data_IF_368684463579
#
_entry.id   IF_368684463579
#
_cell.length_a   1.000
_cell.length_b   1.000
_cell.length_c   1.000
_cell.angle_alpha   90.00
_cell.angle_beta   90.00
_cell.angle_gamma   90.00
#
_symmetry.space_group_name_H-M   'P 1'
#
loop_
_entity.id
_entity.type
_entity.pdbx_description
1 polymer ?
#
# COMPACT_ATOMS: atom_id res chain seq x y z
N UNK A 1 -2.80 11.04 -12.82
CA UNK A 1 -3.17 9.60 -12.33
C UNK A 1 -4.12 8.70 -12.42
N UNK A 2 -3.90 7.71 -13.04
CA UNK A 2 -5.12 6.64 -13.80
C UNK A 2 -5.08 5.43 -12.25
N UNK A 3 -6.32 4.52 -12.31
CA UNK A 3 -6.04 3.26 -11.55
C UNK A 3 -5.79 2.61 -12.68
N UNK A 4 -4.92 1.38 -12.34
CA UNK A 4 -3.77 0.57 -13.26
C UNK A 4 -4.78 -0.71 -12.10
N UNK A 5 -5.19 -1.61 -13.18
CA UNK A 5 -5.63 -3.34 -12.52
C UNK A 5 -4.99 -3.69 -12.28
N UNK A 6 -3.49 -3.96 -12.63
CA UNK A 6 -2.51 -4.80 -12.78
C UNK A 6 -1.94 -4.47 -11.46
N UNK A 7 -1.63 -2.83 -11.00
CA UNK A 7 -1.17 -2.44 -9.71
C UNK A 7 -2.44 -2.89 -8.39
N UNK A 8 -3.65 -2.96 -8.81
CA UNK A 8 -4.49 -3.29 -7.90
C UNK A 8 -4.52 -4.71 -7.44
N UNK A 9 -4.00 -5.43 -8.48
CA UNK A 9 -4.18 -6.27 -8.25
C UNK A 9 -3.13 -6.94 -7.22
N UNK A 10 -1.63 -6.15 -7.59
CA UNK A 10 -0.68 -5.85 -6.61
C UNK A 10 -1.07 -5.96 -5.25
N UNK A 11 -1.29 -4.49 -5.01
CA UNK A 11 -2.02 -4.21 -3.88
C UNK A 11 -2.48 -5.39 -3.11
N UNK A 12 -4.03 -6.02 -3.67
CA UNK A 12 -4.64 -6.85 -3.55
C UNK A 12 -4.47 -8.25 -2.45
N UNK A 13 -3.29 -8.39 -3.12
CA UNK A 13 -2.17 -9.18 -2.45
C UNK A 13 -1.86 -8.97 -1.36
N UNK A 14 -0.67 -7.78 -1.89
CA UNK A 14 -0.14 -7.31 -0.77
C UNK A 14 -0.89 -7.16 0.86
N UNK A 15 -1.84 -6.73 0.82
CA UNK A 15 -3.00 -6.69 1.87
C UNK A 15 -3.05 -8.37 2.33
N UNK A 16 -3.71 -9.21 1.40
CA UNK A 16 -3.16 -10.50 1.93
C UNK A 16 -2.33 -10.85 2.64
N UNK A 17 -1.02 -10.82 1.85
CA UNK A 17 0.31 -11.62 2.82
C UNK A 17 0.53 -10.79 3.71
N UNK A 18 0.11 -9.44 3.88
CA UNK A 18 0.50 -8.67 5.41
C UNK A 18 -0.69 -9.48 6.26
N UNK A 19 -1.77 -9.40 5.44
CA UNK A 19 -2.56 -10.35 6.72
C UNK A 19 -2.49 -11.88 7.11
N UNK A 20 -1.89 -12.69 6.25
CA UNK A 20 -1.59 -14.11 6.82
C UNK A 20 -0.06 -13.76 7.50
N UNK A 21 0.64 -12.86 7.40
CA UNK A 21 1.90 -12.60 8.81
C UNK A 21 1.55 -12.20 9.69
N UNK A 22 0.13 -10.83 9.96
CA UNK A 22 -0.34 -10.61 11.02
C UNK A 22 0.52 -9.31 11.15
N UNK A 23 1.28 -8.91 10.04
CA UNK A 23 2.45 -8.07 9.80
C UNK A 23 2.25 -7.00 8.86
N UNK A 24 2.76 -5.73 9.01
CA UNK A 24 3.04 -4.41 7.61
C UNK A 24 4.62 -4.01 7.55
N UNK A 25 4.84 -5.36 6.20
CA UNK A 25 6.31 -5.17 5.74
C UNK A 25 6.14 -5.19 4.49
N UNK A 26 7.62 -3.98 4.30
CA UNK A 26 7.59 -3.65 3.29
C UNK A 26 8.58 -5.07 2.36
N UNK A 27 9.07 -5.37 3.12
CA UNK A 27 10.03 -6.71 2.94
C UNK A 27 9.42 -7.83 3.32
N UNK A 28 10.09 -9.36 3.25
CA UNK A 28 9.90 -10.55 3.53
C UNK A 28 11.15 -10.72 4.24
N UNK A 29 11.14 -11.98 4.92
CA UNK A 29 12.09 -12.85 6.16
C UNK A 29 13.37 -12.40 5.48
N UNK A 30 13.95 -12.28 4.24
CA UNK A 30 15.05 -12.66 3.35
C UNK A 30 15.59 -11.04 3.41
N UNK A 31 14.52 -10.05 3.88
CA UNK A 31 15.07 -8.87 3.50
C UNK A 31 14.89 -8.17 1.46
N UNK A 32 14.38 -8.73 1.28
CA UNK A 32 13.74 -8.35 -0.37
C UNK A 32 12.74 -7.75 -0.43
N UNK A 33 12.24 -6.50 -1.49
CA UNK A 33 11.20 -6.32 -1.59
C UNK A 33 9.80 -7.16 -1.41
N UNK A 34 8.61 -7.25 -0.83
CA UNK A 34 8.09 -8.60 -0.64
C UNK A 34 7.18 -8.13 -2.10
N UNK A 35 6.99 -6.92 -2.41
CA UNK A 35 6.05 -7.12 -3.82
C UNK A 35 6.88 -7.03 -4.81
N UNK A 36 8.34 -7.57 -5.16
CA UNK A 36 8.87 -7.68 -6.52
C UNK A 36 8.65 -8.72 -7.23
N UNK A 37 9.08 -9.85 -6.43
CA UNK A 37 8.62 -11.24 -7.87
C UNK A 37 6.89 -11.07 -7.95
N UNK A 38 5.95 -10.67 -7.44
CA UNK A 38 4.81 -10.49 -7.67
C UNK A 38 4.71 -9.30 -8.99
N UNK A 39 5.51 -8.05 -8.72
CA UNK A 39 5.15 -7.28 -9.72
C UNK A 39 5.84 -8.16 -10.86
N UNK A 40 6.91 -8.49 -10.97
CA UNK A 40 7.39 -8.98 -11.80
C UNK A 40 7.06 -9.51 -12.82
N UNK A 41 6.10 -10.38 -12.29
CA UNK A 41 4.80 -11.08 -12.77
C UNK A 41 3.87 -10.93 -13.17
N UNK A 42 3.28 -9.83 -13.06
CA UNK A 42 2.30 -9.04 -13.58
C UNK A 42 2.82 -8.08 -14.90
N UNK A 43 4.11 -8.17 -14.81
CA UNK A 43 4.50 -6.99 -15.72
C UNK A 43 4.96 -5.61 -16.00
N UNK A 44 4.85 -5.25 -14.04
CA UNK A 44 5.60 -4.20 -13.40
C UNK A 44 6.71 -4.30 -12.81
N UNK A 45 7.71 -3.35 -13.61
CA UNK A 45 8.81 -2.99 -12.82
C UNK A 45 8.67 -2.42 -11.66
N UNK A 46 9.00 -3.26 -10.56
CA UNK A 46 8.97 -3.05 -9.48
C UNK A 46 10.17 -1.64 -8.97
N UNK A 47 11.24 -1.48 -9.22
CA UNK A 47 12.14 -0.04 -9.50
C UNK A 47 10.91 1.12 -9.44
N UNK A 48 10.29 1.10 -9.98
CA UNK A 48 9.44 2.34 -10.10
C UNK A 48 8.00 2.39 -8.96
N UNK A 49 7.96 1.32 -8.30
CA UNK A 49 6.88 1.13 -7.31
C UNK A 49 6.97 1.94 -6.17
N UNK A 50 6.36 3.25 -5.51
CA UNK A 50 6.15 3.71 -4.41
C UNK A 50 5.17 2.81 -3.46
N UNK A 51 4.95 2.32 -2.23
CA UNK A 51 4.13 2.16 -1.71
C UNK A 51 3.66 2.45 -0.36
N UNK A 52 2.66 2.62 -0.26
CA UNK A 52 1.90 2.94 1.29
C UNK A 52 1.18 1.47 2.01
N UNK A 53 1.48 1.27 3.06
CA UNK A 53 0.47 0.12 3.84
C UNK A 53 -0.48 0.28 4.99
N UNK A 54 -1.31 0.43 4.82
CA UNK A 54 -1.85 1.03 6.44
C UNK A 54 -2.48 -0.50 6.86
N UNK A 55 -2.93 -0.36 8.84
CA UNK A 55 -3.58 -1.34 8.80
C UNK A 55 -4.27 -1.09 10.12
N UNK A 56 -5.19 -1.35 10.22
CA UNK A 56 -5.92 -1.16 11.30
C UNK A 56 -6.65 -2.27 12.23
N UNK A 57 -6.61 -2.22 13.74
CA UNK A 57 -7.25 -3.07 14.85
C UNK A 57 -8.62 -3.29 14.49
N UNK A 58 -9.64 -2.47 14.43
CA UNK A 58 -11.16 -2.00 14.33
C UNK A 58 -11.15 -3.28 13.23
N UNK A 59 -12.54 -4.12 13.59
CA UNK A 59 -13.19 -5.14 13.22
C UNK A 59 -14.36 -4.45 12.15
N UNK A 60 -14.24 -5.20 11.19
CA UNK A 60 -15.97 -4.47 9.92
C UNK A 60 -17.08 -4.47 10.91
N UNK A 61 -17.12 -5.63 12.14
CA UNK A 61 -18.23 -5.32 12.68
C UNK A 61 -18.89 -4.61 13.60
N UNK A 62 -17.67 -3.46 13.70
CA UNK A 62 -18.02 -2.59 15.11
C UNK A 62 -18.01 -1.00 14.28
N UNK A 63 -18.54 -1.18 13.10
CA UNK A 63 -18.32 0.15 11.95
C UNK A 63 -18.92 0.08 10.56
N UNK A 64 -20.37 0.81 10.99
CA UNK A 64 -21.62 0.63 9.50
C UNK A 64 -20.86 1.36 8.62
N UNK A 65 -20.33 2.51 8.70
CA UNK A 65 -19.82 3.34 8.29
C UNK A 65 -18.01 4.15 7.79
N UNK A 66 -17.08 3.28 8.66
CA UNK A 66 -15.37 3.31 8.33
C UNK A 66 -15.21 3.12 6.79
N UNK A 67 -15.17 4.19 6.50
CA UNK A 67 -13.96 4.42 5.26
C UNK A 67 -12.94 4.39 5.40
N UNK A 68 -12.07 3.11 5.10
CA UNK A 68 -10.43 2.70 5.79
C UNK A 68 -9.69 3.34 4.77
N UNK A 69 -9.87 3.46 3.67
CA UNK A 69 -9.29 4.32 2.95
C UNK A 69 -9.02 5.61 2.83
N UNK A 70 -10.12 6.36 3.30
CA UNK A 70 -10.17 8.16 3.78
C UNK A 70 -9.33 7.85 4.94
N UNK A 71 -9.22 7.26 5.78
CA UNK A 71 -8.57 7.20 7.05
C UNK A 71 -6.81 7.04 7.04
N UNK A 72 -6.96 5.67 5.94
CA UNK A 72 -5.26 5.66 5.35
C UNK A 72 -4.73 6.84 4.64
N UNK A 73 -5.89 7.33 3.80
CA UNK A 73 -5.28 8.86 3.00
C UNK A 73 -5.13 10.11 4.48
N UNK A 74 -5.66 10.06 5.33
CA UNK A 74 -5.62 11.19 5.80
C UNK A 74 -4.17 11.04 6.86
N UNK A 75 -4.21 9.55 7.52
CA UNK A 75 -2.77 9.41 8.08
C UNK A 75 -1.77 9.74 7.65
N UNK A 76 -1.49 9.16 6.01
CA UNK A 76 -0.57 9.46 5.32
C UNK A 76 -0.33 10.64 4.69
N UNK A 77 -1.51 11.75 4.54
CA UNK A 77 -1.04 13.15 4.02
C UNK A 77 -0.96 13.79 5.11
N UNK A 78 -1.12 13.35 6.43
CA UNK A 78 -1.43 15.05 7.60
C UNK A 78 -0.75 14.05 8.89
N UNK A 79 -0.48 13.13 8.91
CA UNK A 79 -0.20 12.58 9.96
C UNK A 79 1.22 11.60 10.08
N UNK A 80 2.30 11.69 9.19
CA UNK A 80 3.03 10.81 8.44
C UNK A 80 4.39 11.00 9.01
N UNK A 81 4.69 11.73 9.86
CA UNK A 81 5.76 12.09 10.43
C UNK A 81 6.95 10.82 11.26
N UNK A 82 6.20 9.83 11.52
CA UNK A 82 6.68 8.92 11.88
C UNK A 82 7.52 8.32 11.05
N UNK A 83 7.26 8.24 9.60
CA UNK A 83 8.37 7.85 8.83
C UNK A 83 8.93 8.74 7.61
N UNK A 84 9.13 9.60 8.59
CA UNK A 84 9.75 11.04 7.86
C UNK A 84 9.20 11.71 6.62
N UNK A 85 7.74 11.47 6.90
CA UNK A 85 6.97 12.21 5.39
C UNK A 85 6.79 11.16 4.30
N UNK A 86 7.45 9.56 4.40
CA UNK A 86 7.74 8.56 3.19
C UNK A 86 6.44 8.43 2.41
N UNK A 87 4.93 8.09 3.14
CA UNK A 87 3.98 7.53 3.12
C UNK A 87 2.96 8.95 2.32
N UNK A 88 3.28 10.29 2.83
CA UNK A 88 3.13 11.55 1.51
C UNK A 88 3.69 11.46 0.55
N UNK A 89 5.04 11.77 0.62
CA UNK A 89 5.64 12.29 -0.22
C UNK A 89 5.35 10.87 -1.50
N UNK A 90 5.12 9.70 -1.88
CA UNK A 90 4.43 8.48 -2.62
C UNK A 90 3.21 8.88 -3.22
N UNK A 91 2.59 9.69 -2.25
CA UNK A 91 1.09 9.82 -2.68
C UNK A 91 0.85 11.22 -3.71
N UNK A 92 2.01 12.24 -2.68
CA UNK A 92 1.84 13.36 -4.01
C UNK A 92 2.90 13.46 -4.87
N UNK A 93 3.71 12.48 -4.97
CA UNK A 93 4.73 11.94 -6.19
C UNK A 93 4.26 12.60 -7.59
N UNK A 94 4.64 13.65 -8.53
CA UNK A 94 4.63 14.18 -9.56
C UNK A 94 4.55 13.10 -10.81
N UNK A 95 5.54 12.32 -10.40
CA UNK A 95 6.05 11.34 -11.65
C UNK A 95 5.28 10.49 -11.98
N UNK A 96 4.43 10.39 -10.59
CA UNK A 96 4.03 8.60 -10.24
C UNK A 96 2.10 8.89 -11.09
N UNK A 97 2.00 8.70 -12.64
CA UNK A 97 0.97 8.54 -13.19
C UNK A 97 -0.16 7.58 -13.32
N UNK A 98 0.29 6.42 -12.42
CA UNK A 98 -0.94 5.12 -12.00
C UNK A 98 -0.88 4.82 -10.74
N UNK A 99 -1.58 4.50 -10.33
CA UNK A 99 -1.94 4.15 -8.67
C UNK A 99 -3.13 2.70 -8.79
N UNK A 100 -2.57 1.85 -7.89
CA UNK A 100 -3.39 0.51 -7.92
C UNK A 100 -3.61 0.87 -5.94
N UNK A 101 -4.80 0.11 -5.65
CA UNK A 101 -5.28 0.13 -4.64
C UNK A 101 -6.31 -1.34 -3.98
N UNK A 102 -6.01 -1.47 -3.23
CA UNK A 102 -6.41 -3.02 -2.81
C UNK A 102 -6.39 -3.70 -1.11
#
# INVERSE_FOLDING_TARGET
MTLNANLTKLATQRALDCGKQQELSHYDAAGNMAAAQAADQMGISYYLISKCLYYTSASKATVGTFDFGKQAANQYLYHDAASGWGYRDNLIESEATQVGIG
#
